data_IF_580300832383
#
_entry.id   IF_580300832383
#
_cell.length_a   1.000
_cell.length_b   1.000
_cell.length_c   1.000
_cell.angle_alpha   90.00
_cell.angle_beta   90.00
_cell.angle_gamma   90.00
#
_symmetry.space_group_name_H-M   'P 1'
#
loop_
_entity.id
_entity.type
_entity.pdbx_description
1 polymer ?
#
# COMPACT_ATOMS: atom_id res chain seq x y z
N UNK A 1 7.25 11.38 -10.02
CA UNK A 1 6.09 11.04 -9.25
C UNK A 1 5.48 12.24 -8.32
N UNK A 2 4.11 12.62 -8.72
CA UNK A 2 4.13 13.92 -8.50
C UNK A 2 2.75 13.24 -7.12
N UNK A 3 3.43 14.16 -5.82
CA UNK A 3 2.47 13.90 -4.72
C UNK A 3 1.05 13.78 -4.74
N UNK A 4 0.44 14.20 -5.93
CA UNK A 4 -0.84 13.80 -6.50
C UNK A 4 -1.31 12.81 -6.72
N UNK A 5 -0.72 11.74 -7.20
CA UNK A 5 -1.44 10.44 -7.55
C UNK A 5 -1.17 9.45 -5.90
N UNK A 6 -1.00 9.58 -4.53
CA UNK A 6 -1.15 9.11 -3.38
C UNK A 6 -2.32 9.46 -2.66
N UNK A 7 -2.91 10.47 -2.81
CA UNK A 7 -4.36 11.22 -2.42
C UNK A 7 -5.48 10.18 -1.89
N UNK A 8 -5.72 9.23 -3.13
CA UNK A 8 -6.80 8.82 -2.70
C UNK A 8 -6.93 7.86 -1.42
N UNK A 9 -5.43 7.07 -1.64
CA UNK A 9 -4.97 6.22 -0.55
C UNK A 9 -4.62 7.02 1.08
N UNK A 10 -4.00 8.20 0.98
CA UNK A 10 -4.31 9.12 2.04
C UNK A 10 -5.50 8.93 2.68
N UNK A 11 -6.09 9.90 1.73
CA UNK A 11 -8.26 10.12 2.17
C UNK A 11 -8.76 8.68 2.53
N UNK A 12 -8.81 7.43 2.49
CA UNK A 12 -9.02 6.06 3.08
C UNK A 12 -8.82 6.23 4.43
N UNK A 13 -7.18 6.40 4.29
CA UNK A 13 -6.51 6.51 5.55
C UNK A 13 -7.13 7.84 6.34
N UNK A 14 -7.26 8.82 6.14
CA UNK A 14 -7.86 9.89 7.10
C UNK A 14 -9.28 9.52 7.24
N UNK A 15 -10.03 8.60 6.93
CA UNK A 15 -11.47 8.07 6.95
C UNK A 15 -11.41 7.09 8.76
N UNK A 16 -10.52 6.56 8.51
CA UNK A 16 -10.15 5.65 9.42
C UNK A 16 -10.57 6.03 11.08
N UNK A 17 -10.70 5.49 12.29
CA UNK A 17 -10.52 5.79 13.24
C UNK A 17 -8.67 6.20 13.62
N UNK A 18 -9.06 7.81 14.38
CA UNK A 18 -7.90 7.93 14.75
C UNK A 18 -7.20 9.05 13.46
N UNK A 19 -7.90 8.64 12.16
CA UNK A 19 -7.08 9.55 10.75
C UNK A 19 -5.48 9.22 10.63
N UNK A 20 -4.99 10.12 9.31
CA UNK A 20 -4.02 10.12 9.16
C UNK A 20 -3.20 10.53 9.64
N UNK A 21 -2.05 10.65 11.07
CA UNK A 21 -0.99 10.79 11.72
C UNK A 21 -0.03 11.52 10.48
N UNK A 22 0.84 10.98 10.38
CA UNK A 22 1.96 11.08 9.01
C UNK A 22 2.40 9.97 8.05
N UNK A 23 3.04 10.48 7.42
CA UNK A 23 3.45 9.41 6.17
C UNK A 23 5.37 9.19 6.46
N UNK A 24 5.99 8.30 6.43
CA UNK A 24 6.95 8.08 6.01
C UNK A 24 7.89 7.43 5.47
N UNK A 25 8.50 7.21 4.65
CA UNK A 25 9.38 6.68 3.72
C UNK A 25 10.19 5.90 4.24
N UNK A 26 9.68 4.44 3.88
CA UNK A 26 10.66 3.36 4.50
C UNK A 26 12.25 3.05 3.47
N UNK A 27 13.01 3.02 4.15
CA UNK A 27 14.27 2.98 3.45
C UNK A 27 14.63 1.72 3.23
N UNK A 28 14.83 1.26 2.14
CA UNK A 28 14.93 0.43 1.40
C UNK A 28 15.26 -0.07 -0.20
N UNK A 29 16.17 -0.88 -0.92
CA UNK A 29 16.62 -1.09 -2.19
C UNK A 29 15.23 -1.92 -2.60
N UNK A 30 14.29 -1.66 -2.26
CA UNK A 30 13.06 -2.89 -2.55
C UNK A 30 12.68 -2.38 -4.18
N UNK A 31 13.75 -2.92 -5.34
CA UNK A 31 13.81 -2.88 -6.59
C UNK A 31 12.99 -1.70 -7.21
N UNK A 32 11.64 -1.38 -7.95
CA UNK A 32 11.03 -0.23 -8.36
C UNK A 32 10.19 0.17 -7.65
N UNK A 33 10.02 -0.44 -6.71
CA UNK A 33 8.97 0.39 -5.72
C UNK A 33 9.64 0.52 -4.18
N UNK A 34 8.43 1.74 -4.21
CA UNK A 34 8.74 2.70 -2.56
C UNK A 34 7.55 1.96 -1.86
N UNK A 35 7.81 2.26 -0.35
CA UNK A 35 7.03 1.89 1.04
C UNK A 35 6.82 2.81 1.63
N UNK A 36 6.01 3.59 1.95
CA UNK A 36 5.68 4.35 2.85
C UNK A 36 4.65 3.95 4.44
N UNK A 37 5.27 4.10 5.51
CA UNK A 37 4.48 4.05 6.63
C UNK A 37 3.78 4.54 7.04
N UNK A 38 2.12 4.79 6.99
CA UNK A 38 0.85 5.41 7.39
C UNK A 38 0.95 5.50 8.49
N UNK A 39 1.26 6.32 10.07
CA UNK A 39 1.08 6.14 10.97
C UNK A 39 -0.75 6.80 11.20
N UNK A 40 -1.36 5.86 11.79
CA UNK A 40 -2.84 6.19 12.03
C UNK A 40 -3.07 6.88 13.28
N UNK A 41 -4.00 7.48 13.92
CA UNK A 41 -3.47 8.78 15.29
C UNK A 41 -4.60 7.91 16.47
N UNK A 42 -3.26 7.02 17.45
CA UNK A 42 -3.57 6.56 18.68
C UNK A 42 -3.74 5.04 18.34
N UNK A 43 -3.85 4.06 16.83
CA UNK A 43 -4.42 3.11 16.97
C UNK A 43 -3.60 1.82 16.07
N UNK A 44 -2.67 2.50 15.31
CA UNK A 44 -2.02 1.55 14.22
C UNK A 44 -0.76 2.09 13.41
N UNK A 45 -0.62 1.44 12.00
CA UNK A 45 -0.20 1.69 11.39
C UNK A 45 -0.77 0.77 9.38
N UNK A 46 -0.27 1.07 8.62
CA UNK A 46 -0.51 0.80 7.32
C UNK A 46 0.79 0.84 6.56
N UNK A 47 0.92 0.31 5.18
CA UNK A 47 1.87 0.12 4.33
C UNK A 47 1.63 0.87 3.37
N UNK A 48 1.95 1.97 2.70
CA UNK A 48 1.36 2.41 1.32
C UNK A 48 2.27 1.93 0.12
N UNK A 49 2.63 0.79 -0.75
CA UNK A 49 3.74 0.74 -1.35
C UNK A 49 3.18 1.22 -2.60
N UNK A 50 4.13 1.65 -3.24
CA UNK A 50 4.13 2.70 -4.74
C UNK A 50 4.90 2.24 -5.83
N UNK A 51 4.70 1.63 -6.76
CA UNK A 51 5.53 0.93 -8.02
C UNK A 51 5.74 2.07 -9.06
N UNK A 52 7.10 2.33 -9.36
CA UNK A 52 7.85 2.76 -10.22
C UNK A 52 7.30 3.11 -11.68
N UNK A 53 6.41 2.16 -12.45
CA UNK A 53 5.86 2.08 -13.12
C UNK A 53 4.26 1.70 -12.78
N UNK A 54 2.81 2.02 -13.48
CA UNK A 54 2.05 1.22 -13.50
C UNK A 54 1.61 -0.12 -14.24
N UNK A 55 1.09 -1.08 -13.92
CA UNK A 55 0.83 -2.47 -14.60
C UNK A 55 -0.72 -2.43 -14.84
N UNK A 56 -0.93 -1.51 -15.97
CA UNK A 56 -2.69 -1.71 -16.66
C UNK A 56 -2.78 -2.84 -16.88
N UNK A 57 -3.54 -3.36 -17.04
CA UNK A 57 -4.62 -4.37 -17.80
C UNK A 57 -4.42 -5.98 -17.42
N UNK A 58 -3.88 -5.77 -16.28
CA UNK A 58 -3.73 -7.35 -15.20
C UNK A 58 -4.05 -7.04 -13.73
N UNK A 59 -3.86 -7.92 -13.13
CA UNK A 59 -3.84 -8.16 -11.65
C UNK A 59 -2.34 -7.69 -11.09
N UNK A 60 -1.92 -7.29 -10.52
CA UNK A 60 -0.51 -6.83 -9.63
C UNK A 60 0.13 -7.96 -9.26
N UNK A 61 1.02 -8.31 -9.74
CA UNK A 61 2.15 -9.70 -9.99
C UNK A 61 1.88 -9.97 -8.01
N UNK A 62 2.19 -8.61 -7.22
CA UNK A 62 1.70 -8.11 -5.61
C UNK A 62 1.01 -8.99 -4.99
N UNK A 63 -0.41 -8.64 -5.26
CA UNK A 63 -1.94 -9.36 -5.68
C UNK A 63 -1.69 -10.80 -5.48
N UNK A 64 -1.45 -11.25 -6.71
CA UNK A 64 -1.18 -12.58 -7.21
C UNK A 64 -0.24 -13.40 -6.52
N UNK A 65 0.89 -13.14 -5.81
CA UNK A 65 1.36 -13.82 -4.77
C UNK A 65 1.05 -13.73 -3.49
N UNK A 66 0.56 -12.83 -3.27
CA UNK A 66 -0.01 -12.57 -2.11
C UNK A 66 -1.22 -13.54 -1.66
N UNK A 67 -2.35 -13.18 -2.54
CA UNK A 67 -3.78 -14.11 -2.59
C UNK A 67 -3.15 -15.79 -2.78
N UNK A 68 -2.03 -16.64 -3.36
CA UNK A 68 -1.72 -17.81 -3.58
C UNK A 68 -1.16 -17.77 -2.08
N UNK A 69 0.08 -17.24 -1.19
CA UNK A 69 0.40 -17.58 -0.24
C UNK A 69 -0.68 -17.64 0.99
N UNK A 70 -2.12 -16.30 0.99
CA UNK A 70 -2.90 -16.63 2.04
C UNK A 70 -4.00 -18.16 1.60
N UNK A 71 -3.92 -18.18 0.39
CA UNK A 71 -4.61 -19.83 0.01
C UNK A 71 -4.14 -20.78 0.55
N UNK A 72 -2.84 -21.05 0.66
CA UNK A 72 -2.17 -22.18 1.20
C UNK A 72 -1.93 -21.74 3.19
N UNK A 73 -2.37 -20.52 3.52
CA UNK A 73 -1.88 -20.46 5.32
C UNK A 73 -0.88 -19.70 5.48
N UNK A 74 -0.44 -19.42 4.74
CA UNK A 74 0.49 -18.12 4.87
C UNK A 74 0.25 -16.85 5.30
N UNK A 75 0.56 -16.26 6.80
CA UNK A 75 0.71 -15.05 7.18
C UNK A 75 1.07 -13.96 5.98
N UNK A 76 0.13 -13.48 5.44
CA UNK A 76 0.27 -12.03 4.24
C UNK A 76 -0.43 -10.87 4.61
N UNK A 77 0.59 -9.65 4.49
CA UNK A 77 -0.65 -8.33 4.70
C UNK A 77 -2.13 -8.45 4.53
N UNK A 78 -2.83 -7.69 4.84
CA UNK A 78 -4.21 -7.42 4.56
C UNK A 78 -3.85 -6.37 3.39
N UNK A 79 -4.71 -6.56 2.64
CA UNK A 79 -4.88 -5.99 1.28
C UNK A 79 -6.17 -4.91 1.32
N UNK A 80 -5.75 -3.64 2.00
CA UNK A 80 -7.06 -2.83 1.99
C UNK A 80 -7.52 -2.19 0.62
N UNK A 81 -6.68 -1.43 -0.01
CA UNK A 81 -6.98 -1.20 -1.90
C UNK A 81 -5.49 -1.52 -2.45
N UNK A 82 -5.99 -1.26 -3.48
CA UNK A 82 -4.93 -1.35 -4.72
C UNK A 82 -5.58 -0.51 -6.05
N UNK A 83 -4.98 0.27 -6.82
CA UNK A 83 -5.16 0.97 -8.07
C UNK A 83 -4.06 0.03 -9.42
N UNK A 84 -3.94 -0.87 -10.17
CA UNK A 84 -2.96 -1.09 -10.70
C UNK A 84 -2.83 0.34 -11.70
N UNK A 85 -3.49 0.71 -12.28
CA UNK A 85 -3.30 2.35 -13.30
C UNK A 85 -2.56 2.94 -12.68
N UNK A 86 -2.51 3.36 -11.01
CA UNK A 86 -1.69 4.26 -10.61
C UNK A 86 -0.67 3.89 -9.83
N UNK A 87 -0.42 1.98 -9.94
CA UNK A 87 0.83 1.40 -8.85
C UNK A 87 0.61 1.25 -7.36
N UNK A 88 -0.52 1.74 -6.96
CA UNK A 88 -0.92 1.91 -6.00
C UNK A 88 -0.97 0.37 -5.06
N UNK A 89 -0.99 0.26 -3.38
CA UNK A 89 -1.30 -0.37 -2.86
C UNK A 89 -1.16 -0.10 -1.48
N UNK A 90 -2.34 -0.55 -1.02
CA UNK A 90 -2.39 -0.05 0.90
C UNK A 90 -2.63 -1.36 1.66
N UNK A 91 -1.86 -1.80 2.47
CA UNK A 91 -1.43 -2.52 2.75
C UNK A 91 -1.37 -3.00 4.52
N UNK A 92 -1.47 -3.78 5.20
CA UNK A 92 -1.72 -3.90 6.73
C UNK A 92 0.27 -3.84 6.93
N UNK A 93 0.47 -3.43 8.15
CA UNK A 93 2.12 -3.28 8.72
C UNK A 93 2.05 -4.31 9.87
#
# INVERSE_FOLDING_TARGET
MTVSNIEPFLELVRGWPGGLGNAEKLPGDASDREFYRLRIGGSGSAILMVLAEPQEGRELPFVNIRNHLAAIGVSVPELYAYDERKGLLLLGD
#
